data_IF_356627681220
#
_entry.id   IF_356627681220
#
_cell.length_a   1.000
_cell.length_b   1.000
_cell.length_c   1.000
_cell.angle_alpha   90.00
_cell.angle_beta   90.00
_cell.angle_gamma   90.00
#
_symmetry.space_group_name_H-M   'P 1'
#
loop_
_entity.id
_entity.type
_entity.pdbx_description
1 polymer ?
#
# COMPACT_ATOMS: atom_id res chain seq x y z
N UNK A 1 -18.60 18.98 8.58
CA UNK A 1 -18.42 18.49 7.40
C UNK A 1 -16.84 18.66 6.89
N UNK A 2 -15.73 18.11 6.78
CA UNK A 2 -14.24 18.76 6.47
C UNK A 2 -14.69 18.64 5.26
N UNK A 3 -14.55 19.92 4.58
CA UNK A 3 -14.12 20.41 3.04
C UNK A 3 -12.53 20.02 2.60
N UNK A 4 -13.15 19.39 1.51
CA UNK A 4 -11.37 18.48 1.26
C UNK A 4 -11.11 20.34 0.68
N UNK A 5 -9.80 20.70 0.47
CA UNK A 5 -9.16 21.36 -0.01
C UNK A 5 -8.99 21.74 -1.15
N UNK A 6 -9.11 22.65 -1.75
CA UNK A 6 -9.42 22.71 -3.62
C UNK A 6 -8.51 23.13 -4.21
N UNK A 7 -7.54 23.23 -3.51
CA UNK A 7 -5.76 23.32 -4.14
C UNK A 7 -5.52 21.68 -4.60
N UNK A 8 -5.18 21.62 -5.94
CA UNK A 8 -4.42 20.57 -6.25
C UNK A 8 -2.99 20.41 -5.62
N UNK A 9 -2.43 19.40 -4.91
CA UNK A 9 -1.60 19.42 -4.41
C UNK A 9 -0.11 19.95 -5.16
N UNK A 10 1.16 20.41 -4.98
CA UNK A 10 2.06 20.71 -5.70
C UNK A 10 2.75 19.33 -6.63
N UNK A 11 2.82 18.51 -5.70
CA UNK A 11 3.12 17.47 -6.22
C UNK A 11 2.48 16.44 -6.09
N UNK A 12 2.36 15.45 -7.19
CA UNK A 12 2.08 13.95 -6.36
C UNK A 12 2.83 12.88 -5.90
N UNK A 13 4.09 13.14 -5.77
CA UNK A 13 5.23 12.40 -4.92
C UNK A 13 4.76 12.37 -3.43
N UNK A 14 4.69 10.88 -2.91
CA UNK A 14 4.71 10.40 -1.62
C UNK A 14 5.77 10.32 -1.19
N UNK A 15 6.64 11.39 -0.07
CA UNK A 15 8.03 11.86 0.45
C UNK A 15 8.16 11.13 1.49
N UNK A 16 6.52 10.13 2.18
CA UNK A 16 6.89 9.44 3.53
C UNK A 16 7.02 8.02 3.39
N UNK A 17 7.90 7.33 4.10
CA UNK A 17 7.75 5.79 4.34
C UNK A 17 6.33 5.44 3.91
N UNK A 18 6.29 4.16 2.84
CA UNK A 18 5.27 3.82 2.42
C UNK A 18 4.85 2.25 2.34
N UNK A 19 3.89 1.61 2.99
CA UNK A 19 3.85 -0.01 2.94
C UNK A 19 2.47 0.21 2.15
N UNK A 20 2.58 -0.57 1.23
CA UNK A 20 1.93 -1.28 0.21
C UNK A 20 1.31 -3.30 0.31
N UNK A 21 0.09 -3.41 0.80
CA UNK A 21 -0.10 -4.77 0.65
C UNK A 21 -1.40 -5.55 -0.19
N UNK A 22 -0.95 -6.25 -0.90
CA UNK A 22 -1.41 -6.21 -2.35
C UNK A 22 -2.11 -8.00 -2.72
N UNK A 23 -3.15 -8.41 -2.59
CA UNK A 23 -3.54 -9.98 -2.97
C UNK A 23 -3.74 -9.99 -4.48
N UNK A 24 -2.55 -10.77 -4.81
CA UNK A 24 -2.64 -11.35 -6.08
C UNK A 24 -3.54 -12.08 -7.03
N UNK A 25 -5.27 -12.49 -6.38
CA UNK A 25 -6.36 -12.76 -7.43
C UNK A 25 -7.03 -11.47 -7.07
N UNK A 26 -6.80 -10.28 -6.71
CA UNK A 26 -7.43 -9.29 -6.85
C UNK A 26 -8.54 -9.55 -8.45
N UNK A 27 -9.66 -9.06 -8.15
CA UNK A 27 -10.11 -9.30 -9.63
C UNK A 27 -10.61 -7.73 -10.22
N UNK A 28 -10.16 -6.38 -9.14
CA UNK A 28 -10.95 -5.24 -9.46
C UNK A 28 -9.41 -4.73 -9.72
N UNK A 29 -8.56 -4.85 -9.15
CA UNK A 29 -7.09 -4.00 -9.06
C UNK A 29 -6.09 -4.69 -9.75
N UNK A 30 -5.77 -5.42 -11.09
CA UNK A 30 -4.59 -5.74 -11.52
C UNK A 30 -3.53 -6.22 -10.73
N UNK A 31 -2.56 -6.56 -10.23
CA UNK A 31 -0.98 -6.49 -9.57
C UNK A 31 -0.05 -5.41 -10.04
N UNK A 32 0.08 -5.52 -11.03
CA UNK A 32 0.87 -4.53 -11.86
C UNK A 32 0.48 -3.01 -11.81
N UNK A 33 -0.82 -2.69 -11.11
CA UNK A 33 -0.91 -0.88 -10.78
C UNK A 33 -0.12 -1.07 -9.29
N UNK A 34 -0.03 -2.03 -8.55
CA UNK A 34 0.74 -1.72 -7.38
C UNK A 34 2.26 -1.54 -7.54
N UNK A 35 2.95 -2.25 -9.00
CA UNK A 35 4.27 -1.79 -9.15
C UNK A 35 4.33 -0.39 -9.89
N UNK A 36 2.95 -0.11 -10.41
CA UNK A 36 3.57 1.24 -11.00
C UNK A 36 3.16 2.39 -9.91
N UNK A 37 2.66 2.06 -9.36
CA UNK A 37 2.59 3.18 -8.00
C UNK A 37 3.56 3.88 -7.91
N UNK A 38 5.22 2.75 -7.21
CA UNK A 38 6.18 2.85 -7.05
C UNK A 38 6.68 4.01 -8.05
N UNK A 39 6.06 4.72 -9.03
CA UNK A 39 6.65 5.87 -9.57
C UNK A 39 5.98 7.42 -8.75
N UNK A 40 4.93 7.28 -7.60
CA UNK A 40 4.57 7.93 -6.78
C UNK A 40 4.83 8.26 -5.58
N UNK A 41 5.73 6.98 -5.10
CA UNK A 41 6.52 6.80 -3.96
C UNK A 41 7.76 6.83 -3.62
N UNK A 42 8.18 7.36 -3.07
CA UNK A 42 10.12 7.90 -2.90
C UNK A 42 10.74 6.89 -2.08
N UNK A 43 9.80 6.09 -1.03
CA UNK A 43 10.33 5.06 -0.06
C UNK A 43 9.10 4.19 0.04
N UNK A 44 8.75 3.36 -0.83
CA UNK A 44 7.88 1.97 -0.96
C UNK A 44 8.39 0.75 -0.53
N UNK A 45 7.72 0.01 0.46
CA UNK A 45 7.79 -1.29 0.77
C UNK A 45 6.71 -1.93 0.10
N UNK A 46 6.79 -2.78 -0.74
CA UNK A 46 5.48 -3.25 -1.80
C UNK A 46 5.32 -5.14 -0.85
N UNK A 47 4.60 -5.44 -0.54
CA UNK A 47 4.33 -6.85 0.21
C UNK A 47 2.92 -7.83 -0.77
N UNK A 48 3.39 -8.89 -1.44
CA UNK A 48 1.96 -9.72 -2.08
C UNK A 48 1.80 -10.81 -1.47
N UNK A 49 0.45 -10.92 -1.35
CA UNK A 49 -0.34 -12.24 -0.99
C UNK A 49 -0.99 -13.10 -2.01
N UNK A 50 -0.18 -14.29 -2.48
CA UNK A 50 -0.74 -15.23 -3.47
C UNK A 50 -2.26 -15.32 -3.13
N UNK A 51 -2.63 -15.82 -2.19
CA UNK A 51 -3.79 -16.69 -2.00
C UNK A 51 -4.96 -15.64 -1.70
N UNK A 52 -4.79 -14.55 -2.13
CA UNK A 52 -5.88 -13.37 -1.28
C UNK A 52 -6.20 -12.28 -2.95
N UNK A 53 -7.22 -11.89 -2.35
CA UNK A 53 -7.98 -11.07 -3.61
C UNK A 53 -8.20 -10.00 -3.02
N UNK A 54 -9.29 -8.83 -3.14
CA UNK A 54 -9.26 -7.25 -3.04
C UNK A 54 -9.08 -6.73 -1.72
N UNK A 55 -9.86 -7.26 -0.88
CA UNK A 55 -10.00 -7.29 0.32
C UNK A 55 -8.78 -7.85 1.65
N UNK A 56 -7.81 -7.75 1.83
CA UNK A 56 -6.60 -8.31 2.35
C UNK A 56 -6.61 -8.59 3.82
N UNK A 57 -7.15 -7.36 4.22
CA UNK A 57 -7.14 -7.52 5.58
C UNK A 57 -8.08 -8.73 6.27
N UNK A 58 -9.10 -8.83 5.28
CA UNK A 58 -10.49 -9.86 6.08
C UNK A 58 -10.05 -11.08 5.38
N UNK A 59 -9.34 -11.41 3.89
CA UNK A 59 -8.83 -12.56 3.75
C UNK A 59 -7.57 -13.26 4.10
N UNK A 60 -6.88 -12.29 4.63
CA UNK A 60 -5.54 -13.08 5.17
C UNK A 60 -5.48 -11.80 6.31
N UNK A 61 -5.69 -12.15 7.50
CA UNK A 61 -5.74 -10.43 8.32
C UNK A 61 -4.80 -10.99 9.19
N UNK A 62 -4.10 -12.49 9.70
CA UNK A 62 -2.92 -12.53 10.22
C UNK A 62 -1.66 -12.25 9.54
N UNK A 63 -1.26 -12.30 8.43
CA UNK A 63 -0.33 -12.18 7.34
C UNK A 63 -0.13 -10.36 6.99
N UNK A 64 -1.60 -10.15 6.71
CA UNK A 64 -1.41 -8.64 6.95
C UNK A 64 -0.96 -8.13 7.87
N UNK A 65 -1.69 -8.59 9.20
CA UNK A 65 -1.31 -7.85 10.49
C UNK A 65 0.27 -8.23 10.30
N UNK A 66 0.68 -9.40 10.64
CA UNK A 66 2.26 -9.47 10.23
C UNK A 66 3.33 -8.51 9.49
N UNK A 67 2.74 -8.49 8.61
CA UNK A 67 3.72 -7.53 7.52
C UNK A 67 3.07 -6.13 8.21
N UNK A 68 2.17 -5.36 8.73
CA UNK A 68 1.94 -3.88 9.13
C UNK A 68 3.22 -3.54 10.34
N UNK A 69 2.96 -4.84 11.32
CA UNK A 69 3.91 -4.72 12.48
C UNK A 69 5.88 -5.16 12.46
N UNK A 70 6.07 -5.65 10.98
CA UNK A 70 7.37 -5.98 10.83
C UNK A 70 7.71 -4.40 9.75
N UNK A 71 7.01 -3.86 9.56
CA UNK A 71 6.88 -2.47 8.72
C UNK A 71 7.04 -1.32 9.99
N UNK A 72 6.28 -1.38 10.53
CA UNK A 72 6.22 -0.12 11.78
C UNK A 72 7.59 -0.39 12.57
N UNK A 73 7.71 -1.74 12.96
CA UNK A 73 9.26 -1.91 14.02
C UNK A 73 10.23 -2.05 13.43
N UNK A 74 10.68 -2.01 11.86
CA UNK A 74 11.73 -1.90 11.32
C UNK A 74 12.25 -0.74 11.30
N UNK A 75 14.04 -0.90 11.95
CA UNK A 75 14.71 0.39 12.56
C UNK A 75 14.79 1.13 10.64
N UNK A 76 14.42 2.31 10.90
CA UNK A 76 14.93 3.10 9.33
C UNK A 76 15.98 4.19 10.37
N UNK A 77 17.42 4.49 8.94
CA UNK A 77 18.33 4.70 9.87
C UNK A 77 18.18 6.65 8.76
#
# INVERSE_FOLDING_TARGET
>A
MRKYPSEKPRSLQITVPTLVIWGKRDIALVPQLADTSRRYVNDMTLQYIENCSHWTQMDQPVIVNQYIRQYLTAKRD
#
